data_IF_680117492079
#
_entry.id   IF_680117492079
#
_cell.length_a   1.000
_cell.length_b   1.000
_cell.length_c   1.000
_cell.angle_alpha   90.00
_cell.angle_beta   90.00
_cell.angle_gamma   90.00
#
_symmetry.space_group_name_H-M   'P 1'
#
loop_
_entity.id
_entity.type
_entity.pdbx_description
1 polymer ?
#
# COMPACT_ATOMS: atom_id res chain seq x y z
N UNK A 1 7.08 10.03 18.61
CA UNK A 1 6.85 8.86 18.20
C UNK A 1 5.34 9.14 17.22
N UNK A 2 4.53 9.08 17.95
CA UNK A 2 2.99 9.25 17.45
C UNK A 2 2.82 10.17 15.80
N UNK A 3 3.52 11.22 16.13
CA UNK A 3 3.12 12.12 15.23
C UNK A 3 4.13 12.05 13.64
N UNK A 4 5.30 11.11 14.05
CA UNK A 4 6.37 10.76 12.83
C UNK A 4 5.66 9.46 12.27
N UNK A 5 4.90 8.52 12.90
CA UNK A 5 3.94 7.33 12.65
C UNK A 5 2.98 7.90 11.45
N UNK A 6 2.01 9.33 11.90
CA UNK A 6 1.33 9.85 11.21
C UNK A 6 1.84 10.35 9.77
N UNK A 7 3.21 11.04 9.73
CA UNK A 7 3.36 11.35 9.03
C UNK A 7 4.04 10.64 7.65
N UNK A 8 4.45 9.30 8.54
CA UNK A 8 5.02 7.73 7.11
C UNK A 8 3.92 8.06 6.90
N UNK A 9 2.62 7.24 7.27
CA UNK A 9 1.39 7.13 6.75
C UNK A 9 0.42 7.89 5.65
N UNK A 10 0.71 9.70 6.12
CA UNK A 10 0.29 10.12 5.09
C UNK A 10 0.86 10.22 3.84
N UNK A 11 2.55 10.16 3.91
CA UNK A 11 3.19 10.42 2.92
C UNK A 11 3.03 9.12 1.98
N UNK A 12 2.86 7.76 2.87
CA UNK A 12 2.62 6.48 1.90
C UNK A 12 1.62 6.49 1.47
N UNK A 13 0.50 7.21 2.01
CA UNK A 13 -0.74 6.93 1.35
C UNK A 13 -1.20 8.06 0.14
N UNK A 14 -0.15 9.18 0.25
CA UNK A 14 -0.22 10.38 -0.88
C UNK A 14 0.66 9.61 -2.08
N UNK A 15 1.74 9.19 -1.75
CA UNK A 15 2.48 8.08 -3.06
C UNK A 15 1.70 6.99 -3.70
N UNK A 16 1.10 6.27 -2.62
CA UNK A 16 0.06 5.21 -3.25
C UNK A 16 -1.31 5.31 -4.70
N UNK A 17 -1.54 6.94 -3.61
CA UNK A 17 -2.71 7.73 -4.54
C UNK A 17 -2.37 7.74 -6.11
N UNK A 18 -1.02 8.30 -6.06
CA UNK A 18 -0.46 8.71 -7.43
C UNK A 18 -0.16 7.84 -7.98
N UNK A 19 0.80 6.37 -7.86
CA UNK A 19 0.58 4.83 -8.24
C UNK A 19 -0.83 4.54 -9.06
N UNK A 20 -1.75 4.73 -8.05
CA UNK A 20 -3.36 4.19 -8.51
C UNK A 20 -3.31 5.43 -9.55
N UNK A 21 -3.63 6.50 -9.57
CA UNK A 21 -3.55 7.89 -10.61
C UNK A 21 -2.46 7.02 -11.95
N UNK A 22 -1.48 7.06 -11.73
CA UNK A 22 -0.45 6.60 -12.56
C UNK A 22 -1.25 4.87 -13.34
N UNK A 23 -1.70 4.34 -12.65
CA UNK A 23 -2.01 3.01 -12.77
C UNK A 23 -3.10 3.16 -14.08
N UNK A 24 -3.84 3.90 -13.48
CA UNK A 24 -5.28 4.24 -14.13
C UNK A 24 -5.11 5.23 -15.39
N UNK A 25 -3.91 5.97 -15.52
CA UNK A 25 -3.39 6.50 -16.93
C UNK A 25 -2.68 5.99 -18.01
N UNK A 26 -2.36 4.46 -17.92
CA UNK A 26 -1.68 3.35 -18.57
C UNK A 26 -3.21 3.07 -19.62
N UNK A 27 -3.71 3.03 -19.06
CA UNK A 27 -5.35 3.28 -20.00
C UNK A 27 -6.01 3.95 -21.13
N UNK A 28 -4.66 5.35 -21.21
CA UNK A 28 -5.02 6.13 -22.46
C UNK A 28 -3.71 5.77 -22.82
N UNK A 29 -2.91 4.61 -22.96
CA UNK A 29 -1.45 4.35 -23.96
C UNK A 29 -0.53 5.87 -23.24
N UNK A 30 -0.14 6.76 -23.01
CA UNK A 30 0.81 7.16 -22.28
C UNK A 30 2.17 6.55 -22.47
N UNK A 31 2.87 6.74 -23.29
CA UNK A 31 4.34 5.85 -23.74
C UNK A 31 4.91 5.58 -22.34
N UNK A 32 5.40 6.65 -21.90
CA UNK A 32 5.99 6.65 -20.61
C UNK A 32 5.59 5.80 -19.67
N UNK A 33 4.00 6.26 -19.06
CA UNK A 33 3.50 6.06 -18.08
C UNK A 33 3.16 4.17 -18.07
N UNK A 34 3.29 3.76 -19.37
CA UNK A 34 2.92 2.16 -19.87
C UNK A 34 4.13 1.49 -19.91
N UNK A 35 5.44 2.04 -19.68
CA UNK A 35 6.77 1.22 -19.59
C UNK A 35 6.54 0.77 -18.41
N UNK A 36 6.32 1.58 -17.24
CA UNK A 36 6.59 1.47 -15.40
C UNK A 36 5.26 0.87 -15.07
N UNK A 37 4.24 0.89 -15.22
CA UNK A 37 2.78 0.69 -14.56
C UNK A 37 2.16 -0.15 -15.05
N UNK A 38 2.43 -0.72 -16.69
CA UNK A 38 1.69 -2.14 -17.32
C UNK A 38 1.47 -3.05 -16.57
N UNK A 39 2.58 -2.98 -15.77
CA UNK A 39 2.27 -4.35 -14.72
C UNK A 39 1.31 -3.93 -13.36
N UNK A 40 0.41 -4.62 -12.66
CA UNK A 40 0.28 -4.95 -11.64
C UNK A 40 1.45 -4.90 -10.30
N UNK A 41 1.78 -4.91 -10.56
CA UNK A 41 3.48 -4.76 -9.77
C UNK A 41 3.82 -3.52 -9.22
N UNK A 42 3.63 -2.34 -9.17
CA UNK A 42 3.49 -1.29 -8.94
C UNK A 42 2.67 -0.79 -8.03
N UNK A 43 1.55 -1.30 -7.96
CA UNK A 43 0.42 -0.68 -7.60
C UNK A 43 0.28 -2.01 -6.59
N UNK A 44 0.58 -3.20 -6.44
CA UNK A 44 0.56 -4.27 -5.47
C UNK A 44 1.61 -3.53 -4.28
N UNK A 45 2.84 -3.42 -4.99
CA UNK A 45 3.61 -2.77 -4.00
C UNK A 45 3.60 -1.74 -3.09
N UNK A 46 2.80 -0.58 -3.97
CA UNK A 46 2.39 0.61 -3.32
C UNK A 46 1.89 0.18 -2.22
N UNK A 47 0.76 -0.34 -2.46
CA UNK A 47 -0.74 -1.10 -1.25
C UNK A 47 0.08 -1.28 -0.38
N UNK A 48 1.03 -2.55 -0.80
CA UNK A 48 1.38 -3.51 0.00
C UNK A 48 2.14 -2.32 1.36
N UNK A 49 2.74 -1.85 0.90
CA UNK A 49 3.80 -0.76 2.02
C UNK A 49 2.91 0.42 2.85
N UNK A 50 1.86 0.91 1.50
CA UNK A 50 0.94 1.81 3.11
C UNK A 50 0.13 0.72 4.02
N UNK A 51 -0.49 -0.69 3.72
CA UNK A 51 -1.34 -1.35 4.70
C UNK A 51 -0.36 -2.10 5.67
N UNK A 52 1.24 -1.90 5.37
CA UNK A 52 2.04 -2.55 6.62
C UNK A 52 2.50 -1.16 7.49
N UNK A 53 2.80 0.24 6.90
CA UNK A 53 2.80 1.08 7.87
C UNK A 53 1.44 1.67 8.52
N UNK A 54 0.22 1.12 7.77
CA UNK A 54 -0.89 1.35 8.67
C UNK A 54 -1.06 0.35 10.10
N UNK A 55 -1.17 -0.80 9.32
CA UNK A 55 -1.04 -1.98 10.66
C UNK A 55 0.00 -1.69 11.57
N UNK A 56 0.90 -0.94 11.69
CA UNK A 56 2.26 -0.16 12.13
C UNK A 56 1.42 1.01 13.20
N UNK A 57 0.99 1.81 12.33
CA UNK A 57 0.40 2.72 12.97
C UNK A 57 -1.10 2.59 13.73
N UNK A 58 -1.81 1.48 13.92
CA UNK A 58 -2.74 1.30 14.57
C UNK A 58 -2.69 0.85 15.70
N UNK A 59 -1.39 -0.38 15.55
CA UNK A 59 -0.58 -0.47 16.66
C UNK A 59 -0.08 0.00 17.64
N UNK A 60 0.50 1.09 17.04
CA UNK A 60 1.13 1.96 18.85
C UNK A 60 0.18 2.98 18.25
N UNK A 61 -0.80 3.62 17.98
CA UNK A 61 -1.51 4.52 17.87
C UNK A 61 -2.82 5.18 18.92
N UNK A 62 -3.05 3.63 18.46
CA UNK A 62 -4.69 4.00 18.89
C UNK A 62 -4.84 2.21 20.29
N UNK A 63 -5.68 2.60 21.13
CA UNK A 63 -5.66 1.93 22.16
C UNK A 63 -7.08 0.70 22.56
N UNK A 64 -7.13 -0.15 22.96
CA UNK A 64 -8.43 -1.18 22.96
C UNK A 64 -9.01 -1.97 21.79
N UNK A 65 -9.65 -2.17 21.61
CA UNK A 65 -10.21 -3.68 20.73
C UNK A 65 -10.11 -3.54 19.58
N UNK A 66 -10.19 -1.93 18.81
CA UNK A 66 -9.90 -1.68 17.71
C UNK A 66 -8.90 -1.51 16.98
N UNK A 67 -8.08 -1.10 17.76
CA UNK A 67 -6.45 -1.11 17.65
C UNK A 67 -5.92 -2.71 16.96
N UNK A 68 -6.72 -4.22 17.68
CA UNK A 68 -5.88 -5.06 17.21
C UNK A 68 -6.73 -5.62 15.83
N UNK A 69 -8.20 -5.11 15.70
CA UNK A 69 -8.96 -5.33 14.76
C UNK A 69 -8.49 -4.70 12.89
N UNK A 70 -7.99 -3.74 13.38
CA UNK A 70 -7.57 -3.05 12.83
C UNK A 70 -6.29 -2.82 12.15
N UNK A 71 -5.56 -3.27 13.00
CA UNK A 71 -3.71 -3.60 12.57
C UNK A 71 -4.02 -5.05 11.99
N UNK A 72 -4.52 -5.95 12.38
CA UNK A 72 -4.50 -6.95 12.00
C UNK A 72 -5.36 -7.26 10.67
N UNK A 73 -6.25 -6.72 9.79
CA UNK A 73 -7.36 -6.24 9.25
C UNK A 73 -6.12 -6.16 7.67
N UNK A 74 -4.91 -4.61 8.36
CA UNK A 74 -4.16 -4.09 7.16
C UNK A 74 -3.00 -5.12 7.54
N UNK A 75 -2.69 -5.96 7.83
CA UNK A 75 -1.54 -6.51 7.96
C UNK A 75 -1.86 -7.68 7.04
N UNK A 76 -3.14 -8.30 7.15
CA UNK A 76 -3.84 -9.31 6.20
C UNK A 76 -3.48 -9.58 4.93
N UNK A 77 -3.86 -7.78 4.65
CA UNK A 77 -3.98 -7.52 2.91
C UNK A 77 -2.70 -7.39 2.81
N UNK A 78 -1.49 -7.22 3.85
CA UNK A 78 0.29 -6.71 3.34
C UNK A 78 0.29 -8.36 3.46
N UNK A 79 0.21 -9.13 3.81
CA UNK A 79 0.56 -10.48 3.72
C UNK A 79 -0.10 -11.44 2.06
N UNK A 80 -1.26 -10.85 1.96
CA UNK A 80 -2.07 -11.71 0.44
C UNK A 80 -1.30 -10.56 -0.50
N UNK A 81 -0.65 -9.55 -0.24
CA UNK A 81 -0.44 -9.05 -1.54
C UNK A 81 1.22 -9.33 -1.80
N UNK A 82 2.08 -9.60 -0.33
CA UNK A 82 3.37 -10.40 -0.45
C UNK A 82 2.68 -11.41 -0.62
N UNK A 83 2.49 -12.46 -1.09
CA UNK A 83 2.26 -13.82 -1.67
C UNK A 83 2.19 -13.84 -2.76
N UNK A 84 0.65 -12.95 -3.35
CA UNK A 84 0.47 -12.76 -4.64
C UNK A 84 1.51 -12.13 -5.80
N UNK A 85 2.24 -11.37 -5.27
CA UNK A 85 3.78 -10.82 -5.94
C UNK A 85 4.98 -11.90 -5.78
N UNK A 86 4.75 -13.06 -4.66
CA UNK A 86 6.26 -13.63 -4.83
C UNK A 86 5.51 -15.20 -5.32
N UNK A 87 4.26 -15.48 -5.57
CA UNK A 87 3.89 -16.69 -6.53
C UNK A 87 3.13 -15.95 -7.66
N UNK A 88 4.04 -14.49 -8.45
CA UNK A 88 3.61 -14.79 -9.51
C UNK A 88 4.19 -14.80 -10.47
N UNK A 89 4.13 -16.44 -11.41
CA UNK A 89 4.76 -17.02 -12.02
C UNK A 89 5.01 -16.20 -13.31
N UNK A 90 5.82 -15.92 -13.68
CA UNK A 90 6.23 -15.16 -15.36
C UNK A 90 5.55 -16.35 -16.16
#
# INVERSE_FOLDING_TARGET
MKKLINLLSFVSAFITSIIIICTFLTTYQFFYVGQIFNSYLPIQLGICITMAILAFRFLFNETGRRRIFYSAVSFSISIVLLFFMINYIR
#
